data_IF_076908549266
#
_entry.id   IF_076908549266
#
_cell.length_a   1.000
_cell.length_b   1.000
_cell.length_c   1.000
_cell.angle_alpha   90.00
_cell.angle_beta   90.00
_cell.angle_gamma   90.00
#
_symmetry.space_group_name_H-M   'P 1'
#
loop_
_entity.id
_entity.type
_entity.pdbx_description
1 polymer ?
#
# COMPACT_ATOMS: atom_id res chain seq x y z
N UNK A 1 12.33 -41.48 -3.46
CA UNK A 1 11.43 -40.53 -2.23
C UNK A 1 12.04 -39.28 -2.46
N UNK A 2 11.48 -38.40 -3.44
CA UNK A 2 11.50 -37.12 -3.66
C UNK A 2 10.48 -36.45 -4.57
N UNK A 3 9.34 -36.67 -4.53
CA UNK A 3 8.04 -36.44 -4.76
C UNK A 3 7.22 -35.32 -4.15
N UNK A 4 7.76 -34.74 -3.22
CA UNK A 4 7.32 -33.72 -2.15
C UNK A 4 7.75 -32.20 -1.67
N UNK A 5 8.54 -31.75 -2.91
CA UNK A 5 9.32 -30.76 -2.59
C UNK A 5 8.66 -29.33 -3.62
N UNK A 6 7.73 -30.36 -4.02
CA UNK A 6 6.61 -29.75 -5.35
C UNK A 6 5.62 -29.14 -4.69
N UNK A 7 5.60 -29.17 -3.21
CA UNK A 7 4.09 -28.69 -2.69
C UNK A 7 3.95 -27.02 -2.34
N UNK A 8 5.38 -26.68 -2.24
CA UNK A 8 5.56 -24.95 -2.29
C UNK A 8 5.29 -24.25 -3.60
N UNK A 9 4.99 -24.74 -4.39
CA UNK A 9 4.83 -23.53 -5.45
C UNK A 9 3.42 -23.96 -6.07
N UNK A 10 2.73 -24.20 -5.34
CA UNK A 10 1.23 -23.86 -5.86
C UNK A 10 0.45 -23.02 -4.60
N UNK A 11 1.15 -22.11 -3.96
CA UNK A 11 0.59 -21.06 -3.42
C UNK A 11 0.74 -19.59 -4.07
N UNK A 12 0.01 -19.36 -4.96
CA UNK A 12 -0.25 -18.20 -5.96
C UNK A 12 -0.02 -17.27 -5.75
N UNK A 13 1.49 -16.63 -5.10
CA UNK A 13 1.84 -14.63 -4.95
C UNK A 13 3.28 -15.17 -5.70
N UNK A 14 3.40 -14.59 -7.00
CA UNK A 14 4.88 -14.31 -7.18
C UNK A 14 5.62 -14.01 -5.77
N UNK A 15 7.09 -14.15 -5.80
CA UNK A 15 7.69 -14.11 -4.73
C UNK A 15 8.27 -12.97 -4.73
N UNK A 16 7.96 -12.18 -6.07
CA UNK A 16 8.39 -10.42 -6.62
C UNK A 16 6.95 -9.74 -5.98
N UNK A 17 5.78 -10.31 -5.86
CA UNK A 17 4.81 -9.07 -5.51
C UNK A 17 4.89 -9.30 -4.36
N UNK A 18 5.46 -10.24 -3.07
CA UNK A 18 5.05 -10.58 -1.98
C UNK A 18 6.03 -9.71 -1.61
N UNK A 19 7.20 -9.47 -2.03
CA UNK A 19 8.35 -8.61 -1.60
C UNK A 19 8.26 -7.05 -1.76
N UNK A 20 7.30 -6.79 -2.89
CA UNK A 20 6.99 -5.68 -3.51
C UNK A 20 5.90 -5.10 -2.42
N UNK A 21 5.10 -5.85 -2.11
CA UNK A 21 3.71 -5.24 -0.97
C UNK A 21 4.47 -5.42 0.10
N UNK A 22 5.93 -6.14 0.97
CA UNK A 22 6.05 -5.93 2.03
C UNK A 22 7.48 -4.14 2.25
N UNK A 23 7.55 -4.07 0.62
CA UNK A 23 8.32 -2.54 0.84
C UNK A 23 7.72 -1.80 0.88
N UNK A 24 6.67 -1.92 -0.06
CA UNK A 24 5.73 -0.41 0.08
C UNK A 24 5.09 -0.52 1.37
N UNK A 25 5.30 -1.28 2.20
CA UNK A 25 4.20 -1.36 3.93
C UNK A 25 4.84 -0.63 4.38
N UNK A 26 6.56 -1.20 4.39
CA UNK A 26 7.68 -0.26 4.80
C UNK A 26 7.71 1.38 4.74
N UNK A 27 7.85 1.61 3.20
CA UNK A 27 7.61 3.06 2.74
C UNK A 27 6.36 3.79 3.26
N UNK A 28 5.61 2.76 3.58
CA UNK A 28 3.81 3.58 3.68
C UNK A 28 4.33 4.44 5.39
N UNK A 29 4.93 3.58 6.35
CA UNK A 29 5.17 3.67 7.54
C UNK A 29 6.08 5.12 7.59
N UNK A 30 7.07 4.68 6.76
CA UNK A 30 8.06 6.24 6.86
C UNK A 30 7.64 7.32 6.32
N UNK A 31 6.47 7.13 5.24
CA UNK A 31 6.06 8.37 4.61
C UNK A 31 4.43 8.90 5.59
N UNK A 32 4.34 8.61 6.96
CA UNK A 32 2.88 9.08 7.67
C UNK A 32 2.11 8.36 7.43
N UNK A 33 1.89 7.21 7.31
CA UNK A 33 0.85 5.95 6.92
C UNK A 33 -0.17 6.35 5.68
N UNK A 34 -0.87 5.97 5.83
CA UNK A 34 -1.85 5.78 4.32
C UNK A 34 -2.79 6.87 4.01
N UNK A 35 -2.60 7.78 5.64
CA UNK A 35 -3.58 8.78 5.54
C UNK A 35 -2.38 10.00 5.34
N UNK A 36 -1.40 10.11 5.55
CA UNK A 36 -0.38 10.99 5.11
C UNK A 36 0.10 10.78 3.62
N UNK A 37 0.03 9.04 2.74
CA UNK A 37 0.46 9.18 1.90
C UNK A 37 -0.73 9.03 0.75
N UNK A 38 -1.86 9.35 1.35
CA UNK A 38 -3.16 9.74 0.86
C UNK A 38 -3.25 11.37 0.15
N UNK A 39 -3.03 12.25 1.65
CA UNK A 39 -2.81 13.34 1.42
C UNK A 39 -1.92 13.72 0.28
N UNK A 40 -0.52 13.33 -0.35
CA UNK A 40 0.09 13.55 -1.00
C UNK A 40 -0.32 12.96 -2.53
N UNK A 41 -0.96 12.06 -2.50
CA UNK A 41 -1.97 11.88 -3.78
C UNK A 41 -3.10 12.90 -3.91
N UNK A 42 -3.99 13.55 -3.22
CA UNK A 42 -4.56 14.70 -3.72
C UNK A 42 -4.13 15.73 -3.94
N UNK A 43 -2.55 16.08 -3.41
CA UNK A 43 -1.93 17.36 -3.18
C UNK A 43 -1.66 17.39 -4.87
N UNK A 44 -0.92 16.39 -5.15
CA UNK A 44 -0.55 16.32 -6.87
C UNK A 44 -1.93 16.34 -7.74
N UNK A 45 -2.81 16.33 -7.28
CA UNK A 45 -4.49 16.23 -8.12
C UNK A 45 -5.13 14.71 -8.15
N UNK A 46 -4.47 13.63 -7.92
CA UNK A 46 -4.62 12.21 -8.11
C UNK A 46 -5.74 11.78 -7.12
N UNK A 47 -6.84 13.14 -6.47
CA UNK A 47 -7.68 12.33 -5.64
C UNK A 47 -8.46 11.52 -6.41
N UNK A 48 -9.11 11.76 -7.26
CA UNK A 48 -10.03 10.53 -7.95
C UNK A 48 -9.31 9.27 -8.04
N UNK A 49 -8.20 9.16 -8.67
CA UNK A 49 -7.38 8.07 -8.69
C UNK A 49 -7.61 7.09 -6.60
N UNK A 50 -7.26 7.87 -5.99
CA UNK A 50 -7.45 7.29 -4.44
C UNK A 50 -8.40 7.22 -4.40
N UNK A 51 -9.52 7.84 -4.22
CA UNK A 51 -11.01 7.77 -4.03
C UNK A 51 -11.55 6.43 -4.44
N UNK A 52 -10.59 5.96 -6.04
CA UNK A 52 -11.25 4.65 -6.35
C UNK A 52 -11.04 3.52 -5.80
N UNK A 53 -9.58 3.42 -4.76
CA UNK A 53 -8.88 2.61 -4.11
C UNK A 53 -9.71 2.86 -3.18
N UNK A 54 -10.08 3.41 -2.58
CA UNK A 54 -10.86 3.51 -1.17
C UNK A 54 -12.33 2.82 -1.44
N UNK A 55 -12.64 3.01 -3.00
CA UNK A 55 -14.18 2.32 -3.07
C UNK A 55 -14.25 1.28 -2.97
N UNK A 56 -15.46 0.45 -3.27
CA UNK A 56 -15.09 -1.64 -3.39
C UNK A 56 -15.45 -1.49 -4.70
N UNK A 57 -14.78 -0.79 -5.74
CA UNK A 57 -15.22 -0.86 -6.97
C UNK A 57 -13.25 -0.96 -7.90
N UNK A 58 -13.38 -0.78 -9.13
CA UNK A 58 -12.44 -0.83 -9.93
C UNK A 58 -11.05 0.17 -9.56
N UNK A 59 -10.24 -0.25 -9.16
CA UNK A 59 -8.91 0.71 -8.77
C UNK A 59 -8.60 0.81 -10.24
N UNK A 60 -8.41 2.57 -10.09
CA UNK A 60 -7.59 3.65 -11.11
C UNK A 60 -6.32 3.12 -11.00
N UNK A 61 -5.63 3.42 -12.33
CA UNK A 61 -4.34 2.85 -12.53
C UNK A 61 -3.42 4.36 -12.49
N UNK A 62 -2.42 4.16 -12.01
CA UNK A 62 -1.42 5.60 -11.86
C UNK A 62 0.51 5.11 -12.91
N UNK A 63 0.21 5.88 -12.94
CA UNK A 63 1.90 5.90 -13.33
C UNK A 63 3.14 6.13 -12.80
N UNK A 64 3.93 5.56 -13.24
CA UNK A 64 5.34 5.87 -12.78
C UNK A 64 5.72 7.38 -12.50
N UNK A 65 5.51 7.88 -13.20
CA UNK A 65 6.16 9.31 -13.16
C UNK A 65 4.97 10.13 -12.06
N UNK A 66 3.42 9.79 -11.85
CA UNK A 66 2.88 9.92 -10.91
C UNK A 66 3.74 9.57 -9.11
N UNK A 67 4.33 8.29 -9.33
CA UNK A 67 4.93 7.90 -8.17
C UNK A 67 6.13 9.32 -7.81
N UNK A 68 6.62 9.02 -8.91
CA UNK A 68 7.75 9.96 -8.23
C UNK A 68 7.69 11.25 -7.99
N UNK A 69 6.47 12.25 -8.62
CA UNK A 69 5.70 13.51 -8.30
C UNK A 69 4.95 13.13 -6.69
N UNK A 70 4.44 12.49 -6.34
CA UNK A 70 3.91 12.03 -5.14
C UNK A 70 5.07 11.49 -3.70
N UNK A 71 5.79 10.69 -4.41
CA UNK A 71 6.51 10.35 -2.97
C UNK A 71 8.31 10.62 -3.48
N UNK A 72 8.44 11.27 -4.21
CA UNK A 72 9.82 11.43 -4.50
C UNK A 72 11.14 10.55 -4.84
N UNK A 73 12.24 10.97 -5.32
CA UNK A 73 13.13 9.14 -5.81
C UNK A 73 13.57 9.16 -4.99
N UNK A 74 13.66 9.98 -3.75
CA UNK A 74 14.48 8.62 -2.48
C UNK A 74 13.53 8.15 -2.47
N UNK A 75 12.11 7.96 -1.93
CA UNK A 75 11.51 6.97 -1.91
C UNK A 75 11.35 5.40 -3.37
N UNK A 76 11.72 6.14 -4.31
CA UNK A 76 11.85 5.22 -5.11
C UNK A 76 12.79 4.77 -5.53
N UNK A 77 13.88 5.06 -4.90
CA UNK A 77 15.23 4.51 -4.66
C UNK A 77 15.63 3.12 -3.62
N UNK A 78 14.88 3.87 -2.22
CA UNK A 78 14.71 3.16 -1.12
C UNK A 78 14.00 1.94 -1.84
N UNK A 79 12.51 2.09 -1.99
CA UNK A 79 12.05 0.65 -2.94
C UNK A 79 12.89 0.03 -3.50
N UNK A 80 13.61 0.45 -4.44
CA UNK A 80 14.23 -0.35 -6.06
C UNK A 80 15.34 -0.81 -5.25
N UNK A 81 16.24 -0.44 -3.97
CA UNK A 81 17.12 -1.59 -3.34
C UNK A 81 16.48 -2.63 -2.42
N UNK A 82 15.27 -2.32 -2.20
CA UNK A 82 14.46 -3.25 -1.24
C UNK A 82 13.97 -4.52 -2.01
N UNK A 83 13.58 -3.74 -3.28
CA UNK A 83 13.72 -5.08 -4.16
C UNK A 83 14.22 -5.57 -5.44
N UNK A 84 15.74 -5.55 -5.10
CA UNK A 84 16.46 -5.83 -6.08
C UNK A 84 16.83 -5.57 -7.74
N UNK A 85 15.57 -4.06 -7.49
CA UNK A 85 16.01 -3.30 -9.03
C UNK A 85 15.88 -2.52 -9.51
N UNK A 86 15.70 -1.72 -10.71
CA UNK A 86 15.91 -0.16 -10.97
C UNK A 86 14.83 0.79 -10.54
N UNK A 87 15.34 1.95 -10.62
CA UNK A 87 14.37 3.40 -9.86
C UNK A 87 12.94 3.36 -11.08
N UNK A 88 13.24 3.34 -12.22
CA UNK A 88 12.33 2.71 -13.29
C UNK A 88 11.37 1.81 -13.56
N UNK A 89 11.99 0.47 -12.46
CA UNK A 89 11.14 -0.51 -12.54
C UNK A 89 10.53 -0.95 -11.18
N UNK A 90 11.03 -0.25 -10.20
CA UNK A 90 10.48 -0.05 -8.72
C UNK A 90 9.16 1.02 -9.09
N UNK A 91 9.52 2.08 -9.67
CA UNK A 91 8.46 2.72 -9.42
C UNK A 91 7.25 2.76 -10.65
N UNK A 92 7.69 1.86 -11.57
CA UNK A 92 6.33 1.14 -12.31
C UNK A 92 5.55 -0.08 -11.38
N UNK A 93 6.62 -0.42 -10.62
CA UNK A 93 5.81 -2.01 -9.73
C UNK A 93 5.21 -1.30 -8.73
N UNK A 94 5.63 0.15 -8.29
CA UNK A 94 5.33 0.44 -7.10
C UNK A 94 3.58 1.44 -7.36
N UNK A 95 3.29 1.99 -8.74
CA UNK A 95 2.40 2.28 -9.80
C UNK A 95 1.15 1.05 -9.38
N UNK A 96 1.57 -0.45 -9.88
CA UNK A 96 0.72 -1.37 -10.30
C UNK A 96 0.33 -1.72 -8.95
N UNK A 97 1.07 -1.83 -7.50
CA UNK A 97 0.59 -2.36 -6.32
C UNK A 97 0.32 -1.50 -5.18
N UNK A 98 0.48 -0.03 -5.57
CA UNK A 98 -0.15 1.22 -4.70
C UNK A 98 -1.18 0.96 -4.34
N UNK A 99 -2.20 0.45 -5.98
CA UNK A 99 -4.05 0.67 -5.84
C UNK A 99 -4.67 -0.28 -4.63
N UNK A 100 -3.68 -1.65 -4.86
CA UNK A 100 -3.91 -2.83 -3.98
C UNK A 100 -4.16 -2.61 -2.87
N UNK A 101 -2.60 -1.90 -2.38
CA UNK A 101 -2.05 -1.56 -0.77
C UNK A 101 -3.59 -0.79 -0.02
N UNK A 102 -3.72 -0.20 -1.10
CA UNK A 102 -4.93 1.36 -0.55
C UNK A 102 -6.04 0.28 -0.28
N UNK A 103 -6.19 0.06 -1.10
CA UNK A 103 -7.72 -1.05 -1.01
C UNK A 103 -7.60 -2.33 0.14
N UNK A 104 -6.81 -3.14 0.37
CA UNK A 104 -6.69 -3.90 1.01
C UNK A 104 -6.54 -3.67 2.59
N UNK A 105 -5.72 -2.30 3.00
CA UNK A 105 -5.52 -1.69 4.04
C UNK A 105 -6.51 -0.89 4.77
N UNK A 106 -7.80 -0.39 3.68
CA UNK A 106 -8.68 0.14 3.77
C UNK A 106 -10.12 -0.34 3.42
N UNK A 107 -10.25 -1.51 4.81
CA UNK A 107 -11.32 -2.08 4.17
C UNK A 107 -13.02 -1.45 5.51
N UNK A 108 -13.29 -1.10 4.06
CA UNK A 108 -14.49 -0.13 4.23
C UNK A 108 -14.37 1.50 4.07
N UNK A 109 -13.49 1.68 3.04
CA UNK A 109 -13.27 2.73 2.56
C UNK A 109 -13.19 4.07 3.22
N UNK A 110 -12.92 3.73 4.53
CA UNK A 110 -12.14 4.84 5.11
C UNK A 110 -10.72 4.52 5.27
N UNK A 111 -9.92 5.85 5.00
CA UNK A 111 -8.69 6.10 5.16
C UNK A 111 -8.64 6.18 6.83
N UNK A 112 -7.48 5.21 7.70
CA UNK A 112 -7.55 5.80 9.03
C UNK A 112 -6.38 6.60 9.04
N UNK A 113 -7.94 8.16 9.82
CA UNK A 113 -7.38 9.35 10.21
C UNK A 113 -5.92 9.08 11.40
N UNK A 114 -4.72 8.64 11.50
CA UNK A 114 -3.84 8.45 12.02
C UNK A 114 -4.27 7.00 13.14
N UNK A 115 -3.34 6.47 13.29
CA UNK A 115 -2.76 5.75 14.35
C UNK A 115 -3.76 5.57 15.53
N UNK A 116 -3.76 7.18 16.08
CA UNK A 116 -4.71 7.47 17.26
C UNK A 116 -5.73 7.42 16.72
N UNK A 117 -6.51 7.57 15.89
CA UNK A 117 -8.17 7.59 15.54
C UNK A 117 -8.49 6.25 16.25
N UNK A 118 -7.66 5.63 15.42
CA UNK A 118 -8.23 3.81 15.43
C UNK A 118 -7.89 3.53 16.88
N UNK A 119 -7.00 3.94 17.60
CA UNK A 119 -6.68 3.26 19.14
C UNK A 119 -7.70 4.29 20.35
N UNK A 120 -8.29 5.12 19.60
CA UNK A 120 -9.37 6.28 20.34
C UNK A 120 -10.49 5.88 20.15
N UNK A 121 -10.62 5.38 19.06
CA UNK A 121 -12.08 4.19 18.59
C UNK A 121 -12.38 3.14 18.92
N UNK A 122 -11.09 2.50 19.79
CA UNK A 122 -11.16 1.17 19.96
C UNK A 122 -11.76 1.23 21.28
N UNK A 123 -10.68 1.94 21.75
CA UNK A 123 -10.90 2.29 23.56
C UNK A 123 -12.43 3.04 23.83
N UNK A 124 -13.01 3.74 22.71
CA UNK A 124 -14.59 4.09 22.70
C UNK A 124 -15.39 2.83 22.99
N UNK A 125 -15.47 2.13 21.75
CA UNK A 125 -15.57 0.92 21.66
C UNK A 125 -15.74 -0.38 22.84
N UNK A 126 -14.61 -0.58 22.83
CA UNK A 126 -14.73 -1.10 24.54
C UNK A 126 -15.10 -0.98 25.55
N UNK A 127 -15.70 0.62 25.80
CA UNK A 127 -16.53 0.95 27.02
C UNK A 127 -17.77 0.93 26.91
N UNK A 128 -18.48 0.48 25.99
CA UNK A 128 -19.73 0.30 25.62
C UNK A 128 -20.10 -1.18 26.48
N UNK A 129 -19.29 -2.25 26.46
CA UNK A 129 -19.94 -3.67 27.12
C UNK A 129 -19.71 -3.59 28.43
N UNK A 130 -19.75 -2.67 29.65
CA UNK A 130 -19.74 -3.37 30.73
C UNK A 130 -20.92 -2.90 31.67
N UNK A 131 -21.49 -3.05 31.45
CA UNK A 131 -23.32 -2.94 32.35
C UNK A 131 -24.03 -4.21 32.05
#
# INVERSE_FOLDING_TARGET
MKCFDRLGELSNGEPRHDAAMRALAALVDDHGGLAGLGQRFRDIGLGTELDSWLASGENLPITAADVYVALGEGAVEQFADMTETTSLAAARLMADSLPELFDRLTPGGVLPESDDAITRWFSALGVLFER
#
